data_IF_687619804022
#
_entry.id   IF_687619804022
#
_cell.length_a   1.000
_cell.length_b   1.000
_cell.length_c   1.000
_cell.angle_alpha   90.00
_cell.angle_beta   90.00
_cell.angle_gamma   90.00
#
_symmetry.space_group_name_H-M   'P 1'
#
loop_
_entity.id
_entity.type
_entity.pdbx_description
1 polymer ?
#
# COMPACT_ATOMS: atom_id res chain seq x y z
N UNK A 1 -5.96 -7.67 -20.32
CA UNK A 1 -5.42 -6.02 -21.07
C UNK A 1 -4.16 -6.79 -22.59
N UNK A 2 -4.57 -6.82 -24.13
CA UNK A 2 -3.63 -7.20 -24.88
C UNK A 2 -2.30 -6.55 -24.37
N UNK A 3 -1.37 -7.28 -24.72
CA UNK A 3 0.01 -6.51 -24.77
C UNK A 3 0.53 -5.08 -25.02
N UNK A 4 0.12 -4.95 -27.11
CA UNK A 4 0.07 -4.11 -27.69
C UNK A 4 -0.72 -3.12 -27.10
N UNK A 5 -1.59 -2.85 -26.28
CA UNK A 5 -2.54 -1.73 -25.92
C UNK A 5 -1.60 -1.34 -24.47
N UNK A 6 -0.78 -2.50 -23.51
CA UNK A 6 -0.11 -2.58 -22.52
C UNK A 6 1.16 -1.18 -23.06
N UNK A 7 1.81 -2.06 -24.08
CA UNK A 7 3.18 -0.95 -24.50
C UNK A 7 2.45 0.54 -24.99
N UNK A 8 1.19 0.59 -25.60
CA UNK A 8 0.76 2.12 -25.82
C UNK A 8 0.56 2.62 -24.98
N UNK A 9 0.05 2.25 -23.71
CA UNK A 9 -0.05 3.23 -22.35
C UNK A 9 1.61 3.52 -21.84
N UNK A 10 2.40 2.75 -21.82
CA UNK A 10 3.75 2.40 -21.28
C UNK A 10 4.33 3.67 -21.86
N UNK A 11 4.09 3.57 -23.43
CA UNK A 11 4.75 4.84 -23.99
C UNK A 11 3.97 6.20 -23.79
N UNK A 12 2.33 6.38 -23.40
CA UNK A 12 2.14 7.67 -23.51
C UNK A 12 2.25 7.89 -21.99
N UNK A 13 2.68 7.27 -20.72
CA UNK A 13 2.46 7.52 -19.80
C UNK A 13 4.28 8.05 -19.46
N UNK A 14 5.03 7.11 -20.24
CA UNK A 14 6.75 7.96 -20.85
C UNK A 14 7.04 9.07 -20.88
N UNK A 15 5.87 9.43 -21.99
CA UNK A 15 6.07 10.91 -23.01
C UNK A 15 5.10 11.71 -22.28
N UNK A 16 4.49 11.34 -21.10
CA UNK A 16 4.02 12.47 -19.87
C UNK A 16 4.93 12.63 -18.61
N UNK A 17 6.09 11.72 -18.74
CA UNK A 17 6.67 12.14 -17.61
C UNK A 17 6.66 11.09 -16.47
N UNK A 18 6.30 9.73 -16.74
CA UNK A 18 6.06 8.76 -15.80
C UNK A 18 7.22 8.56 -15.24
N UNK A 19 7.36 8.19 -13.91
CA UNK A 19 8.76 7.12 -13.69
C UNK A 19 8.61 5.64 -12.89
N UNK A 20 7.46 5.47 -12.68
CA UNK A 20 6.94 4.00 -12.17
C UNK A 20 6.10 3.64 -12.64
N UNK A 21 6.24 2.37 -13.16
CA UNK A 21 5.24 1.34 -13.09
C UNK A 21 4.87 -0.25 -12.27
N UNK A 22 3.79 0.29 -11.45
CA UNK A 22 3.59 -0.97 -11.30
C UNK A 22 2.65 -1.97 -11.66
N UNK A 23 3.04 -3.59 -12.03
CA UNK A 23 2.67 -4.40 -12.85
C UNK A 23 1.58 -5.22 -11.76
N UNK A 24 0.32 -5.23 -11.34
CA UNK A 24 -0.45 -6.35 -10.63
C UNK A 24 -2.06 -6.95 -11.02
N UNK A 25 -2.84 -6.83 -10.15
CA UNK A 25 -3.98 -7.53 -11.41
C UNK A 25 -4.96 -8.51 -10.36
N UNK A 26 -5.33 -9.74 -11.14
CA UNK A 26 -5.62 -10.51 -9.79
C UNK A 26 -4.10 -11.33 -9.21
N UNK A 27 -3.57 -11.67 -10.31
CA UNK A 27 -2.33 -12.19 -10.80
C UNK A 27 -1.75 -11.64 -11.16
N UNK A 28 -0.16 -10.88 -11.37
CA UNK A 28 0.69 -10.67 -12.45
C UNK A 28 1.24 -11.63 -13.11
N UNK A 29 1.83 -12.71 -12.94
CA UNK A 29 2.55 -14.09 -13.48
C UNK A 29 1.56 -14.77 -14.12
N UNK A 30 0.56 -14.60 -13.96
CA UNK A 30 -0.96 -15.12 -15.17
C UNK A 30 -0.73 -14.49 -16.16
N UNK A 31 0.12 -12.74 -16.94
CA UNK A 31 -0.21 -12.60 -17.55
C UNK A 31 0.82 -13.47 -18.72
N UNK A 32 0.65 -14.27 -19.76
CA UNK A 32 1.93 -14.62 -20.51
C UNK A 32 2.67 -13.76 -21.27
N UNK A 33 2.64 -12.53 -21.37
CA UNK A 33 3.65 -11.60 -21.99
C UNK A 33 4.47 -10.48 -20.87
N UNK A 34 3.98 -11.32 -19.63
CA UNK A 34 4.50 -10.31 -18.38
C UNK A 34 6.27 -9.89 -18.58
N UNK A 35 6.97 -10.92 -19.06
CA UNK A 35 8.33 -10.60 -19.45
C UNK A 35 8.28 -9.97 -19.99
N UNK A 36 8.16 -9.94 -21.41
CA UNK A 36 8.13 -8.75 -22.51
C UNK A 36 7.59 -7.24 -22.30
N UNK A 37 6.76 -6.80 -21.67
CA UNK A 37 6.00 -5.56 -21.00
C UNK A 37 6.82 -5.34 -19.36
N UNK A 38 7.81 -6.12 -19.24
CA UNK A 38 9.11 -5.50 -17.60
C UNK A 38 9.91 -5.50 -18.86
N UNK A 39 10.54 -5.97 -20.01
CA UNK A 39 11.92 -5.64 -20.59
C UNK A 39 11.05 -3.87 -21.06
N UNK A 40 10.24 -4.26 -21.64
CA UNK A 40 9.67 -3.03 -22.61
C UNK A 40 10.06 -2.15 -21.28
N UNK A 41 8.71 -2.03 -20.21
CA UNK A 41 8.84 -0.68 -19.46
C UNK A 41 10.77 -0.24 -18.88
N UNK A 42 11.56 -1.36 -18.95
CA UNK A 42 13.07 -1.05 -18.40
C UNK A 42 13.50 -0.10 -19.88
N UNK A 43 13.54 -0.38 -21.15
CA UNK A 43 13.65 -0.04 -22.47
C UNK A 43 12.96 1.76 -22.61
N UNK A 44 11.80 2.04 -21.94
CA UNK A 44 11.43 3.21 -21.43
C UNK A 44 11.88 4.31 -20.21
N UNK A 45 12.83 3.32 -19.34
CA UNK A 45 13.64 4.20 -18.44
C UNK A 45 12.54 3.79 -17.03
N UNK A 46 11.95 3.22 -17.29
CA UNK A 46 10.25 3.28 -16.36
C UNK A 46 11.10 2.58 -14.79
N UNK A 47 11.11 2.90 -13.80
CA UNK A 47 11.12 1.85 -12.37
C UNK A 47 10.12 0.90 -12.33
N UNK A 48 10.33 -0.45 -12.30
CA UNK A 48 9.15 -1.28 -12.35
C UNK A 48 9.06 -2.20 -11.09
N UNK A 49 8.20 -2.16 -10.47
CA UNK A 49 7.55 -3.31 -9.26
C UNK A 49 6.54 -4.27 -9.99
N UNK A 50 5.98 -5.44 -9.22
CA UNK A 50 5.38 -6.24 -8.89
C UNK A 50 4.84 -6.66 -8.04
N UNK A 51 3.27 -6.42 -7.77
CA UNK A 51 2.69 -6.89 -6.70
C UNK A 51 1.70 -8.24 -7.07
N UNK A 52 2.43 -9.55 -6.61
CA UNK A 52 2.20 -11.49 -6.83
C UNK A 52 1.89 -11.77 -5.42
N UNK A 53 0.93 -12.92 -5.93
CA UNK A 53 1.04 -14.15 -4.63
C UNK A 53 2.24 -15.13 -5.08
N UNK A 54 3.10 -14.76 -5.92
CA UNK A 54 3.99 -15.51 -7.16
C UNK A 54 3.55 -17.22 -7.04
N UNK A 55 2.08 -17.14 -6.50
CA UNK A 55 2.29 -18.78 -7.26
C UNK A 55 2.66 -19.39 -8.39
N UNK A 56 2.33 -18.44 -9.22
CA UNK A 56 2.26 -18.90 -10.67
C UNK A 56 3.74 -18.29 -11.67
N UNK A 57 4.76 -17.78 -10.89
CA UNK A 57 5.78 -17.73 -10.62
C UNK A 57 6.95 -18.64 -11.03
N UNK A 58 7.46 -18.34 -12.56
CA UNK A 58 8.34 -19.70 -12.91
C UNK A 58 9.82 -19.27 -12.96
N UNK A 59 11.01 -20.35 -12.56
CA UNK A 59 12.27 -20.08 -12.78
C UNK A 59 12.77 -19.55 -13.64
N UNK A 60 12.63 -19.49 -14.67
CA UNK A 60 12.82 -19.08 -16.06
C UNK A 60 12.56 -17.53 -16.09
N UNK A 61 11.82 -17.03 -15.63
CA UNK A 61 11.48 -15.49 -15.14
C UNK A 61 12.40 -14.62 -14.33
N UNK A 62 13.20 -15.53 -13.20
CA UNK A 62 13.36 -14.95 -12.16
C UNK A 62 14.96 -14.09 -12.83
N UNK A 63 15.34 -14.77 -14.00
CA UNK A 63 16.58 -14.39 -14.74
C UNK A 63 16.45 -13.25 -15.31
N UNK A 64 15.14 -12.43 -16.12
CA UNK A 64 14.82 -11.61 -16.68
C UNK A 64 14.19 -10.65 -15.36
N UNK A 65 13.70 -10.96 -14.40
CA UNK A 65 13.35 -9.79 -13.41
C UNK A 65 14.74 -9.48 -13.03
N UNK A 66 16.11 -10.30 -12.83
CA UNK A 66 16.83 -9.68 -12.27
C UNK A 66 17.27 -8.79 -13.59
N UNK A 67 17.66 -9.33 -14.59
CA UNK A 67 18.13 -8.72 -15.93
C UNK A 67 17.70 -6.98 -15.74
N UNK A 68 16.57 -7.06 -15.84
CA UNK A 68 15.72 -5.87 -15.71
C UNK A 68 15.67 -4.97 -14.24
N UNK A 69 16.24 -5.10 -13.25
CA UNK A 69 16.77 -4.82 -12.32
C UNK A 69 15.71 -3.95 -11.64
N UNK A 70 14.68 -4.69 -11.01
CA UNK A 70 13.38 -4.94 -10.56
C UNK A 70 13.39 -3.54 -9.32
N UNK A 71 12.63 -2.60 -9.03
CA UNK A 71 12.63 -2.12 -8.26
C UNK A 71 11.96 -2.51 -6.88
N UNK A 72 11.21 -3.62 -7.01
CA UNK A 72 10.56 -4.43 -5.66
C UNK A 72 9.59 -5.13 -6.23
N UNK A 73 9.96 -6.70 -5.85
CA UNK A 73 7.99 -7.38 -6.04
C UNK A 73 7.83 -7.73 -4.53
N UNK A 74 6.51 -7.28 -4.62
CA UNK A 74 5.67 -7.14 -3.12
C UNK A 74 5.10 -8.53 -3.40
N UNK A 75 4.89 -9.11 -2.10
CA UNK A 75 4.67 -10.20 -2.34
C UNK A 75 3.13 -10.93 -1.15
N UNK A 76 2.05 -10.91 -1.56
CA UNK A 76 0.99 -11.55 -0.10
C UNK A 76 1.63 -12.87 0.32
N UNK A 77 1.82 -12.58 1.72
CA UNK A 77 2.15 -13.58 2.49
C UNK A 77 1.51 -13.20 3.82
N UNK A 78 0.21 -13.89 3.98
CA UNK A 78 -0.85 -13.50 5.51
C UNK A 78 -0.30 -14.52 6.86
N UNK A 79 0.22 -15.47 6.46
CA UNK A 79 0.99 -15.92 7.82
C UNK A 79 2.05 -17.25 7.00
N UNK A 80 2.90 -17.24 8.19
CA UNK A 80 3.87 -18.72 7.78
C UNK A 80 2.93 -19.80 8.13
N UNK A 81 2.16 -19.82 8.78
CA UNK A 81 1.37 -21.55 9.12
C UNK A 81 0.35 -21.51 7.80
N UNK A 82 0.50 -22.86 6.94
CA UNK A 82 -0.45 -23.10 6.18
C UNK A 82 -1.41 -23.21 6.20
N UNK A 83 -2.04 -23.43 7.15
CA UNK A 83 -3.29 -23.83 7.46
C UNK A 83 -4.23 -22.03 7.19
N UNK A 84 -3.56 -21.23 8.01
CA UNK A 84 -4.27 -19.74 8.25
C UNK A 84 -4.21 -19.61 6.88
N UNK A 85 -2.83 -19.24 6.00
CA UNK A 85 -2.71 -18.86 4.85
C UNK A 85 -3.40 -19.03 3.78
N UNK A 86 -3.81 -20.19 3.75
CA UNK A 86 -4.40 -21.48 2.65
C UNK A 86 -5.87 -21.09 2.50
N UNK A 87 -6.00 -21.32 4.13
CA UNK A 87 -7.28 -20.54 4.78
C UNK A 87 -8.23 -19.39 3.99
N UNK A 88 -7.13 -18.27 4.06
CA UNK A 88 -7.15 -16.95 3.54
C UNK A 88 -7.04 -17.06 2.00
N UNK A 89 -6.25 -17.81 1.49
CA UNK A 89 -6.19 -17.56 -0.12
C UNK A 89 -6.99 -18.33 -0.76
N UNK A 90 -7.73 -19.41 -0.26
CA UNK A 90 -8.86 -20.49 -0.93
C UNK A 90 -7.74 -21.54 -1.01
N UNK A 91 -6.62 -21.70 -1.48
CA UNK A 91 -5.79 -22.54 -2.66
C UNK A 91 -4.53 -22.95 -1.67
N UNK A 92 -5.16 -24.33 -1.47
CA UNK A 92 -4.00 -25.17 -0.74
C UNK A 92 -2.77 -25.43 -1.45
N UNK A 93 -1.87 -25.15 0.03
CA UNK A 93 -0.23 -25.32 -0.60
C UNK A 93 -0.17 -23.60 -0.98
N UNK A 94 -0.44 -23.01 -1.17
CA UNK A 94 -0.32 -21.20 -1.37
C UNK A 94 0.78 -21.00 -0.25
N UNK A 95 1.06 -20.84 0.64
CA UNK A 95 1.48 -20.85 1.63
C UNK A 95 3.30 -21.13 1.34
N UNK A 96 3.07 -22.83 1.14
CA UNK A 96 4.30 -23.50 0.61
C UNK A 96 4.89 -22.78 -0.39
N UNK A 97 4.14 -22.68 -1.29
CA UNK A 97 4.63 -22.51 -2.71
C UNK A 97 5.05 -20.90 -2.93
N UNK A 98 4.03 -19.80 -2.24
CA UNK A 98 4.68 -18.35 -1.91
C UNK A 98 5.99 -18.20 -1.08
N UNK A 99 5.78 -18.73 -0.14
CA UNK A 99 7.59 -18.90 0.77
C UNK A 99 8.62 -19.30 0.08
N UNK A 100 8.67 -20.17 -0.39
CA UNK A 100 9.89 -20.82 -1.45
C UNK A 100 9.83 -19.79 -2.52
N UNK A 101 8.69 -19.59 -3.60
CA UNK A 101 9.36 -18.41 -4.09
C UNK A 101 9.63 -17.06 -3.81
N UNK A 102 9.38 -16.51 -2.82
CA UNK A 102 10.22 -15.58 -1.89
C UNK A 102 11.99 -15.82 -1.50
N UNK A 103 11.98 -17.23 -1.52
CA UNK A 103 13.47 -17.58 -0.93
C UNK A 103 14.14 -17.77 -2.11
N UNK A 104 13.70 -18.28 -3.28
CA UNK A 104 14.33 -17.85 -4.92
C UNK A 104 14.19 -16.46 -4.98
N UNK A 105 13.56 -16.02 -4.81
CA UNK A 105 14.15 -14.24 -5.50
C UNK A 105 15.01 -13.89 -4.57
N UNK A 106 14.94 -13.63 -3.17
CA UNK A 106 15.85 -13.59 -2.72
C UNK A 106 17.59 -14.23 -2.94
N UNK A 107 17.87 -15.25 -3.13
CA UNK A 107 18.34 -16.10 -3.75
C UNK A 107 19.14 -15.39 -4.82
N UNK A 108 18.88 -14.62 -5.49
CA UNK A 108 18.69 -13.80 -6.80
C UNK A 108 18.91 -12.74 -6.66
N UNK A 109 18.85 -11.98 -5.76
CA UNK A 109 19.01 -10.88 -5.25
C UNK A 109 18.00 -9.68 -6.19
N UNK A 110 17.24 -9.95 -6.05
CA UNK A 110 16.16 -9.38 -6.74
C UNK A 110 14.83 -9.12 -5.00
N UNK A 111 14.98 -7.51 -5.41
CA UNK A 111 14.50 -6.88 -4.04
C UNK A 111 12.85 -7.03 -3.79
N UNK A 112 12.16 -7.97 -2.58
CA UNK A 112 11.09 -8.55 -2.33
C UNK A 112 10.86 -7.77 -0.82
N UNK A 113 9.48 -7.17 -0.62
CA UNK A 113 8.73 -6.88 0.41
C UNK A 113 7.67 -8.13 0.54
N UNK A 114 7.28 -8.37 1.37
CA UNK A 114 6.12 -8.75 1.94
C UNK A 114 5.32 -8.07 2.51
N UNK A 115 3.79 -7.82 1.69
CA UNK A 115 2.49 -7.43 2.48
C UNK A 115 1.91 -8.29 3.02
N UNK A 116 1.53 -7.97 4.16
CA UNK A 116 0.55 -8.30 4.95
C UNK A 116 -0.41 -7.66 5.96
N UNK A 117 -1.63 -7.79 4.94
CA UNK A 117 -2.45 -6.83 5.60
C UNK A 117 -3.13 -8.10 7.04
N UNK A 118 -3.20 -7.56 8.29
CA UNK A 118 -3.89 -8.28 9.39
C UNK A 118 -5.63 -7.94 9.20
N UNK A 119 -5.97 -9.14 9.56
CA UNK A 119 -7.29 -9.24 10.14
C UNK A 119 -8.39 -10.34 10.70
N UNK A 120 -8.91 -10.58 11.00
CA UNK A 120 -9.51 -11.33 12.68
C UNK A 120 -9.03 -12.78 11.77
N UNK A 121 -8.85 -13.36 10.52
CA UNK A 121 -8.62 -15.06 10.23
C UNK A 121 -6.77 -14.73 10.42
N UNK A 122 -5.91 -14.12 10.48
CA UNK A 122 -4.50 -14.20 10.70
C UNK A 122 -3.88 -12.95 11.98
N UNK A 123 -4.66 -12.65 12.80
CA UNK A 123 -4.36 -11.63 14.07
C UNK A 123 -3.38 -12.29 14.71
N UNK A 124 -3.61 -13.54 14.68
CA UNK A 124 -2.72 -14.68 15.84
C UNK A 124 -1.17 -15.02 15.13
N UNK A 125 -0.95 -15.00 14.06
CA UNK A 125 0.05 -15.84 13.26
C UNK A 125 1.33 -14.47 12.52
N UNK A 126 0.56 -13.28 12.62
CA UNK A 126 1.14 -12.19 11.75
C UNK A 126 3.05 -11.96 12.29
N UNK A 127 3.05 -12.51 13.52
CA UNK A 127 4.53 -12.28 14.17
C UNK A 127 5.52 -13.41 13.50
N UNK A 128 5.07 -14.05 13.10
CA UNK A 128 5.57 -15.16 11.92
C UNK A 128 6.09 -14.67 10.60
N UNK A 129 5.13 -13.96 10.21
CA UNK A 129 5.78 -12.93 9.07
C UNK A 129 6.77 -12.37 8.83
N UNK A 130 6.78 -11.59 10.37
CA UNK A 130 7.67 -10.67 10.56
C UNK A 130 8.98 -11.19 10.83
N UNK A 131 9.03 -11.96 11.64
CA UNK A 131 10.53 -12.79 12.07
C UNK A 131 10.74 -13.69 10.58
N UNK A 132 9.86 -14.65 10.12
CA UNK A 132 10.45 -14.72 8.27
C UNK A 132 11.22 -13.91 7.42
N UNK A 133 10.36 -12.35 7.65
CA UNK A 133 11.07 -11.58 6.94
C UNK A 133 12.34 -10.85 7.46
N UNK A 134 12.35 -10.99 8.45
CA UNK A 134 13.68 -10.60 9.26
C UNK A 134 14.80 -11.83 8.89
N UNK A 135 14.56 -12.55 8.77
CA UNK A 135 15.26 -13.87 8.85
C UNK A 135 15.66 -13.97 7.42
N UNK A 136 15.33 -13.39 6.23
CA UNK A 136 15.62 -13.02 5.02
C UNK A 136 15.98 -12.11 4.62
N UNK A 137 16.19 -11.06 5.58
CA UNK A 137 16.61 -9.80 5.71
C UNK A 137 15.81 -8.75 4.65
N UNK A 138 14.19 -8.89 4.60
CA UNK A 138 13.16 -8.31 3.36
C UNK A 138 12.64 -7.98 4.55
N UNK A 139 11.68 -6.71 4.25
CA UNK A 139 10.56 -5.84 5.11
C UNK A 139 9.39 -6.14 4.77
N UNK A 140 8.62 -6.85 5.85
CA UNK A 140 7.18 -7.01 5.81
C UNK A 140 6.33 -5.64 6.13
N UNK A 141 5.81 -5.64 5.54
CA UNK A 141 4.57 -4.60 5.38
C UNK A 141 3.26 -5.10 5.93
N UNK A 142 3.42 -3.93 6.93
CA UNK A 142 1.58 -4.54 7.79
C UNK A 142 0.50 -3.60 7.44
N UNK A 143 -0.81 -3.70 6.89
CA UNK A 143 -1.98 -2.92 7.04
C UNK A 143 -3.30 -3.59 8.11
N UNK A 144 -3.77 -2.76 9.08
CA UNK A 144 -4.87 -3.73 9.69
C UNK A 144 -6.05 -2.83 9.33
N UNK A 145 -5.95 -1.46 8.92
CA UNK A 145 -7.45 -0.97 8.85
C UNK A 145 -8.07 -0.91 7.12
N UNK A 146 -8.51 -2.02 7.94
CA UNK A 146 -9.32 -2.91 6.86
C UNK A 146 -10.70 -1.38 5.91
N UNK A 147 -10.73 -1.35 4.76
CA UNK A 147 -12.06 -0.75 4.16
C UNK A 147 -13.14 -1.22 4.00
N UNK A 148 -14.37 -0.83 3.78
CA UNK A 148 -15.26 -1.15 3.02
C UNK A 148 -15.06 -1.74 1.46
N UNK A 149 -15.63 -2.34 0.60
CA UNK A 149 -15.34 -2.66 -0.45
C UNK A 149 -15.91 -1.41 -1.86
N UNK A 150 -15.15 -1.87 -2.99
CA UNK A 150 -15.62 -0.21 -3.75
C UNK A 150 -17.09 -0.48 -4.06
N UNK A 151 -17.60 -1.38 -3.98
CA UNK A 151 -19.40 -1.30 -4.45
C UNK A 151 -19.97 -0.94 -3.42
N UNK A 152 -19.20 -0.77 -1.99
CA UNK A 152 -19.92 -0.25 -0.97
C UNK A 152 -20.45 -1.46 0.01
N UNK A 153 -20.45 -2.41 -0.57
CA UNK A 153 -20.48 -3.37 0.27
C UNK A 153 -19.48 -3.49 1.41
N UNK A 154 -20.02 -4.09 2.35
CA UNK A 154 -19.35 -4.57 4.13
C UNK A 154 -19.24 -5.74 4.53
N UNK A 155 -19.38 -6.65 3.74
CA UNK A 155 -19.19 -8.31 4.02
C UNK A 155 -18.36 -8.38 4.22
N UNK A 156 -17.01 -7.73 4.14
CA UNK A 156 -16.04 -8.08 4.26
C UNK A 156 -15.40 -7.60 5.62
N UNK A 157 -15.90 -6.56 6.05
CA UNK A 157 -15.61 -5.51 7.52
C UNK A 157 -15.63 -6.99 8.55
N UNK A 158 -16.80 -7.60 8.15
CA UNK A 158 -16.59 -8.92 9.05
C UNK A 158 -15.06 -9.50 9.99
N UNK A 159 -14.25 -9.13 8.56
CA UNK A 159 -12.75 -9.51 9.08
C UNK A 159 -11.85 -7.95 9.88
N UNK A 160 -12.19 -7.11 10.06
CA UNK A 160 -11.89 -5.78 10.71
C UNK A 160 -11.60 -6.21 12.02
N UNK A 161 -10.80 -6.17 12.49
CA UNK A 161 -10.31 -6.10 13.93
C UNK A 161 -11.45 -5.24 14.72
N UNK A 162 -11.95 -5.64 16.19
CA UNK A 162 -12.15 -5.28 17.32
C UNK A 162 -10.73 -3.75 17.37
N UNK A 163 -11.38 -2.64 18.44
CA UNK A 163 -10.47 -1.33 18.80
C UNK A 163 -9.47 -2.41 19.83
N UNK A 164 -9.90 -3.48 20.44
CA UNK A 164 -9.40 -4.27 21.96
C UNK A 164 -8.61 -5.78 21.03
N UNK A 165 -8.75 -5.88 19.77
CA UNK A 165 -7.95 -6.79 18.58
C UNK A 165 -7.12 -5.63 18.46
N UNK A 166 -7.16 -4.44 17.70
CA UNK A 166 -6.39 -3.67 17.08
C UNK A 166 -5.27 -2.60 18.34
N UNK A 167 -5.90 -2.73 19.47
CA UNK A 167 -4.70 -1.88 20.50
C UNK A 167 -3.66 -3.45 20.98
N UNK A 168 -4.05 -4.90 21.24
CA UNK A 168 -3.66 -5.78 20.93
C UNK A 168 -2.37 -6.03 20.09
N UNK A 169 -2.92 -6.19 18.59
CA UNK A 169 -1.86 -5.58 17.32
C UNK A 169 -0.77 -4.72 17.79
N UNK A 170 -1.07 -3.72 17.64
CA UNK A 170 -0.46 -2.53 18.05
C UNK A 170 0.85 -2.52 18.83
N UNK A 171 0.23 -2.98 19.81
CA UNK A 171 1.42 -3.26 21.08
C UNK A 171 2.36 -4.51 20.72
N UNK A 172 1.84 -5.63 20.14
CA UNK A 172 2.84 -6.34 19.62
C UNK A 172 3.65 -6.04 18.61
N UNK A 173 3.30 -5.20 17.30
CA UNK A 173 4.13 -4.62 16.64
C UNK A 173 4.79 -3.78 16.56
N UNK A 174 4.53 -2.86 18.02
CA UNK A 174 5.68 -1.86 18.42
C UNK A 174 6.79 -2.46 18.95
N UNK A 175 6.61 -3.72 19.90
CA UNK A 175 7.30 -4.44 20.43
C UNK A 175 8.09 -5.36 20.15
N UNK A 176 7.48 -5.64 18.62
CA UNK A 176 8.76 -6.99 17.51
C UNK A 176 9.36 -6.39 16.56
N UNK A 177 8.50 -4.86 15.72
CA UNK A 177 9.02 -4.65 14.60
C UNK A 177 9.80 -3.28 14.64
N UNK A 178 10.99 -3.14 15.05
CA UNK A 178 11.81 -2.34 15.06
C UNK A 178 11.87 -1.09 13.84
N UNK A 179 11.08 -1.52 12.60
CA UNK A 179 11.21 -0.40 11.53
C UNK A 179 10.10 0.24 11.93
N UNK A 180 9.31 -0.68 12.40
CA UNK A 180 7.72 0.20 12.18
C UNK A 180 7.47 1.04 13.34
N UNK A 181 8.11 0.41 14.56
CA UNK A 181 8.60 1.23 15.82
C UNK A 181 9.21 2.82 15.59
N UNK A 182 10.26 2.73 14.89
CA UNK A 182 11.41 3.88 14.48
C UNK A 182 10.70 4.39 13.30
N UNK A 183 9.52 4.18 12.42
CA UNK A 183 9.02 4.87 11.33
C UNK A 183 7.76 5.69 11.81
N UNK A 184 6.85 4.53 13.22
CA UNK A 184 5.58 5.80 13.83
C UNK A 184 6.44 6.53 15.04
N UNK A 185 7.37 6.58 14.96
CA UNK A 185 7.63 7.51 16.78
C UNK A 185 8.84 8.46 16.33
N UNK A 186 9.50 8.47 14.97
CA UNK A 186 10.24 9.49 14.08
C UNK A 186 9.93 9.99 12.89
N UNK A 187 8.37 9.89 12.71
CA UNK A 187 7.41 10.68 12.07
C UNK A 187 7.81 12.77 12.63
N UNK A 188 8.04 13.52 11.73
CA UNK A 188 8.09 14.81 11.88
C UNK A 188 6.65 15.04 11.68
N UNK A 189 5.91 15.21 12.85
CA UNK A 189 4.47 16.13 13.10
C UNK A 189 4.17 16.94 11.88
N UNK A 190 2.80 16.13 10.82
CA UNK A 190 2.57 17.20 9.64
C UNK A 190 1.57 18.56 10.31
N UNK A 191 1.62 18.38 11.70
CA UNK A 191 1.47 19.47 12.76
C UNK A 191 2.21 20.73 12.67
N UNK A 192 3.54 20.61 12.60
CA UNK A 192 4.57 21.27 12.85
C UNK A 192 4.58 21.97 11.47
N UNK A 193 3.74 21.98 10.05
CA UNK A 193 3.94 21.95 9.33
C UNK A 193 3.24 23.05 9.00
N UNK A 194 1.77 22.50 9.72
CA UNK A 194 1.02 23.91 9.71
C UNK A 194 1.15 24.80 10.73
N UNK A 195 2.30 24.61 11.63
CA UNK A 195 2.47 25.64 12.41
C UNK A 195 3.51 27.10 11.98
N UNK A 196 3.87 26.38 11.24
CA UNK A 196 4.64 27.28 9.74
C UNK A 196 4.01 28.26 9.30
N UNK A 197 3.03 27.64 8.53
CA UNK A 197 2.20 28.47 7.53
C UNK A 197 0.99 27.78 7.47
N UNK A 198 -0.17 27.84 8.35
CA UNK A 198 -1.00 27.21 8.06
C UNK A 198 -1.92 27.43 7.26
N UNK A 199 -1.76 28.40 6.41
CA UNK A 199 -3.21 29.00 5.23
C UNK A 199 -1.89 28.64 4.04
N UNK A 200 -1.22 27.94 3.62
CA UNK A 200 -0.40 27.36 2.79
C UNK A 200 -0.52 25.86 3.05
N UNK A 201 -0.67 25.31 4.42
CA UNK A 201 -0.92 24.11 4.24
C UNK A 201 -2.23 23.08 4.13
N UNK A 202 -3.31 24.31 4.19
CA UNK A 202 -4.55 24.17 4.20
C UNK A 202 -5.03 23.59 2.10
N UNK A 203 -3.95 24.82 1.66
CA UNK A 203 -3.95 24.62 0.35
C UNK A 203 -3.20 23.11 -0.59
N UNK A 204 -2.83 22.39 0.21
CA UNK A 204 -2.23 21.48 0.12
C UNK A 204 -2.84 20.16 -0.10
N UNK A 205 -2.62 19.44 -1.12
CA UNK A 205 -3.46 17.80 -1.52
C UNK A 205 -3.56 17.06 0.01
N UNK A 206 -4.96 16.47 0.04
CA UNK A 206 -4.89 15.24 1.06
C UNK A 206 -3.83 14.66 1.12
N UNK A 207 -3.58 13.80 -0.04
CA UNK A 207 -2.53 12.73 -0.31
C UNK A 207 -2.21 13.13 -2.42
N UNK A 208 -1.67 12.20 -3.00
CA UNK A 208 -1.05 11.93 -3.73
C UNK A 208 -2.04 11.57 -4.78
N UNK A 209 -3.35 11.13 -4.60
CA UNK A 209 -4.47 11.07 -5.39
C UNK A 209 -4.77 12.34 -6.58
N UNK A 210 -4.95 11.72 -7.57
CA UNK A 210 -5.03 13.26 -8.63
C UNK A 210 -3.50 13.70 -9.06
N UNK A 211 -2.91 13.50 -8.57
CA UNK A 211 -1.37 14.36 -8.71
C UNK A 211 -0.18 13.18 -9.33
N UNK A 212 0.00 12.38 -8.84
CA UNK A 212 0.91 11.31 -8.97
C UNK A 212 1.12 10.09 -9.00
N UNK A 213 -0.23 9.66 -8.96
CA UNK A 213 -0.37 8.04 -9.62
C UNK A 213 -1.92 7.76 -9.98
N UNK A 214 -2.18 6.83 -10.84
CA UNK A 214 -3.62 6.47 -11.72
C UNK A 214 -3.41 5.02 -11.62
N UNK A 215 -4.58 4.51 -11.39
CA UNK A 215 -4.77 2.48 -11.71
C UNK A 215 -4.74 2.42 -12.98
N UNK A 216 -4.73 1.58 -14.04
CA UNK A 216 -5.82 1.60 -15.20
C UNK A 216 -5.61 -0.23 -14.98
N UNK A 217 -7.22 -1.03 -15.12
CA UNK A 217 -7.46 -2.07 -15.24
C UNK A 217 -7.23 -2.91 -16.63
N UNK A 218 -7.78 -4.12 -16.29
CA UNK A 218 -7.41 -4.88 -17.84
C UNK A 218 -8.66 -4.51 -18.73
N UNK A 219 -9.76 -4.18 -17.90
CA UNK A 219 -10.68 -3.33 -19.35
C UNK A 219 -10.52 -1.83 -19.59
N UNK A 220 -9.65 -1.31 -19.25
CA UNK A 220 -9.11 -0.19 -19.59
C UNK A 220 -9.83 1.25 -18.78
N UNK A 221 -9.80 0.79 -17.56
CA UNK A 221 -10.94 1.73 -16.77
C UNK A 221 -9.95 2.41 -16.49
N UNK A 222 -9.14 3.69 -16.20
CA UNK A 222 -8.73 4.35 -15.32
C UNK A 222 -9.41 4.93 -14.06
N UNK A 223 -8.55 4.40 -12.80
CA UNK A 223 -8.83 5.04 -11.41
C UNK A 223 -7.87 6.01 -10.97
N UNK A 224 -8.50 7.05 -9.87
CA UNK A 224 -7.59 7.80 -9.18
C UNK A 224 -6.39 7.20 -8.59
N UNK A 225 -6.26 6.14 -7.84
CA UNK A 225 -6.30 5.08 -7.10
C UNK A 225 -6.34 3.50 -7.03
N UNK A 226 -5.88 2.75 -6.84
CA UNK A 226 -5.87 1.17 -6.94
C UNK A 226 -6.93 0.65 -5.94
N UNK A 227 -7.28 1.20 -5.06
CA UNK A 227 -8.16 1.31 -4.00
C UNK A 227 -9.80 2.33 -4.14
N UNK A 228 -9.67 2.77 -5.02
CA UNK A 228 -11.21 3.51 -5.63
C UNK A 228 -11.48 3.16 -6.68
N UNK A 229 -12.06 2.14 -7.03
CA UNK A 229 -12.42 1.02 -8.16
C UNK A 229 -13.71 1.42 -8.41
N UNK A 230 -14.65 1.78 -7.69
CA UNK A 230 -15.54 3.00 -8.30
C UNK A 230 -15.70 4.24 -8.77
N UNK A 231 -14.53 5.19 -8.63
CA UNK A 231 -14.30 6.03 -9.31
C UNK A 231 -13.60 6.28 -10.49
N UNK A 232 -14.49 6.18 -11.74
CA UNK A 232 -13.93 5.68 -12.92
C UNK A 232 -13.49 7.16 -13.60
N UNK A 233 -12.14 7.54 -13.76
CA UNK A 233 -11.85 8.37 -14.38
C UNK A 233 -12.11 8.84 -16.00
N UNK A 234 -11.91 7.81 -16.64
CA UNK A 234 -12.51 7.45 -18.19
C UNK A 234 -11.65 5.79 -18.43
N UNK A 235 -11.23 5.70 -19.84
CA UNK A 235 -11.20 4.19 -20.10
C UNK A 235 -9.98 4.65 -21.36
N UNK A 236 -8.85 3.79 -21.23
CA UNK A 236 -7.77 4.26 -22.99
C UNK A 236 -7.98 3.51 -23.70
N UNK A 237 -9.21 2.52 -23.89
CA UNK A 237 -9.70 1.98 -24.68
C UNK A 237 -10.67 3.45 -25.80
N UNK A 238 -11.09 4.32 -25.17
CA UNK A 238 -11.92 5.42 -26.27
C UNK A 238 -11.33 7.04 -25.83
N UNK A 239 -10.05 7.22 -25.31
CA UNK A 239 -9.25 8.27 -25.42
C UNK A 239 -8.17 7.72 -24.57
N UNK A 240 -7.02 9.06 -25.00
CA UNK A 240 -5.85 8.80 -24.48
C UNK A 240 -5.79 9.11 -22.67
N UNK A 241 -4.94 8.35 -22.58
CA UNK A 241 -4.17 8.37 -20.91
C UNK A 241 -3.76 9.93 -20.41
N UNK A 242 -3.66 11.03 -21.43
CA UNK A 242 -3.08 12.40 -21.21
C UNK A 242 -4.41 12.56 -20.94
N UNK A 243 -5.02 13.00 -22.00
CA UNK A 243 -6.41 13.36 -22.18
C UNK A 243 -7.60 12.85 -20.89
N UNK A 244 -7.26 11.68 -20.19
CA UNK A 244 -8.07 11.83 -18.86
C UNK A 244 -7.09 12.07 -17.81
N UNK A 245 -6.02 11.86 -17.83
CA UNK A 245 -5.42 12.82 -16.65
C UNK A 245 -5.40 14.31 -16.63
N UNK A 246 -5.72 15.00 -17.89
CA UNK A 246 -5.75 16.38 -17.99
C UNK A 246 -7.16 16.92 -18.22
N UNK A 247 -8.39 16.42 -18.49
CA UNK A 247 -9.25 16.74 -18.80
C UNK A 247 -10.99 16.28 -17.87
N UNK A 248 -10.75 14.92 -17.21
CA UNK A 248 -11.66 14.17 -16.99
C UNK A 248 -11.89 15.45 -15.65
N UNK A 249 -13.30 15.53 -15.88
CA UNK A 249 -14.21 16.69 -14.74
C UNK A 249 -13.45 15.81 -13.27
N UNK A 250 -14.03 14.39 -13.08
CA UNK A 250 -13.78 13.90 -11.87
C UNK A 250 -12.27 14.18 -11.19
N UNK A 251 -11.28 14.11 -12.02
CA UNK A 251 -9.66 14.03 -11.72
C UNK A 251 -9.38 15.43 -10.85
N UNK A 252 -10.50 16.83 -11.50
CA UNK A 252 -10.36 18.20 -11.42
C UNK A 252 -11.08 18.15 -9.76
N UNK A 253 -11.94 17.61 -10.19
CA UNK A 253 -12.87 17.56 -8.66
C UNK A 253 -12.22 17.14 -7.55
N UNK A 254 -11.17 16.17 -7.76
CA UNK A 254 -10.01 15.36 -6.89
C UNK A 254 -9.15 16.71 -6.26
N UNK A 255 -8.91 17.57 -7.61
CA UNK A 255 -7.65 18.19 -7.36
C UNK A 255 -7.86 19.04 -6.51
N UNK A 256 -9.42 20.17 -6.49
CA UNK A 256 -9.62 20.77 -5.63
C UNK A 256 -9.70 20.58 -3.56
N UNK A 257 -10.04 19.25 -3.75
CA UNK A 257 -10.06 18.53 -2.39
C UNK A 257 -8.75 19.06 -1.95
N UNK A 258 -8.55 19.52 -0.86
CA UNK A 258 -7.48 19.96 0.73
C UNK A 258 -7.33 19.35 1.44
N UNK A 259 -6.27 19.70 2.28
CA UNK A 259 -6.32 19.63 4.03
C UNK A 259 -7.12 20.98 4.44
N UNK A 260 -7.94 22.12 3.90
CA UNK A 260 -8.74 22.77 4.47
C UNK A 260 -10.29 22.51 4.28
N UNK A 261 -10.84 20.86 3.39
CA UNK A 261 -11.52 20.52 3.17
C UNK A 261 -12.13 19.95 4.06
N UNK A 262 -11.11 19.15 5.13
CA UNK A 262 -11.86 19.06 6.41
C UNK A 262 -11.37 19.36 7.80
N UNK A 263 -12.21 20.94 7.94
CA UNK A 263 -11.51 21.84 9.49
C UNK A 263 -11.55 21.08 10.46
N UNK A 264 -12.40 20.21 11.00
CA UNK A 264 -12.71 19.33 12.34
C UNK A 264 -10.78 18.45 12.26
N UNK A 265 -10.55 18.09 11.10
CA UNK A 265 -9.65 17.57 10.90
C UNK A 265 -8.28 17.80 11.06
N UNK A 266 -8.36 19.54 10.82
CA UNK A 266 -7.36 20.44 11.10
C UNK A 266 -6.91 20.33 12.59
N UNK A 267 -8.13 21.00 13.54
CA UNK A 267 -8.76 21.22 14.63
C UNK A 267 -8.18 19.42 15.77
N UNK A 268 -8.23 18.19 14.99
CA UNK A 268 -8.21 17.10 15.68
C UNK A 268 -6.77 16.75 16.32
N UNK A 269 -6.39 16.70 17.42
CA UNK A 269 -5.81 16.26 18.70
C UNK A 269 -4.93 14.82 18.05
N UNK A 270 -5.41 13.75 17.12
CA UNK A 270 -4.74 12.63 16.68
C UNK A 270 -4.64 13.00 15.45
N UNK A 271 -4.75 13.96 15.02
CA UNK A 271 -3.71 15.00 13.16
C UNK A 271 -2.92 13.93 13.01
N UNK A 272 -1.73 13.80 13.54
CA UNK A 272 -0.60 12.90 13.32
C UNK A 272 -0.59 12.10 13.05
N UNK A 273 -1.41 11.07 13.84
CA UNK A 273 -1.94 9.61 13.95
C UNK A 273 -2.66 9.24 13.04
N UNK A 274 -3.32 9.95 12.07
CA UNK A 274 -4.31 9.75 11.50
C UNK A 274 -3.72 9.71 9.47
N UNK A 275 -3.89 8.35 9.56
CA UNK A 275 -3.96 8.36 7.36
C UNK A 275 -5.53 8.77 7.14
N UNK A 276 -5.26 10.02 7.09
CA UNK A 276 -6.57 10.36 6.42
C UNK A 276 -6.31 9.97 4.87
N UNK A 277 -7.65 9.13 3.90
CA UNK A 277 -7.95 8.66 2.95
C UNK A 277 -9.30 9.04 2.47
N UNK A 278 -9.22 9.34 1.45
CA UNK A 278 -10.54 9.80 0.14
C UNK A 278 -11.04 8.38 0.21
N UNK A 279 -10.48 7.71 -0.36
CA UNK A 279 -10.89 6.19 -0.71
C UNK A 279 -11.64 5.60 0.43
N UNK A 280 -11.28 5.76 1.46
CA UNK A 280 -12.01 4.86 2.83
C UNK A 280 -13.18 5.86 2.99
N UNK A 281 -12.76 7.16 3.04
CA UNK A 281 -14.64 7.88 3.25
C UNK A 281 -15.12 7.48 2.15
N UNK A 282 -15.38 7.09 1.21
CA UNK A 282 -15.70 7.09 -0.32
C UNK A 282 -16.65 5.80 -0.51
N UNK A 283 -15.68 5.21 0.59
CA UNK A 283 -16.59 3.38 0.23
C UNK A 283 -17.18 3.43 1.62
N UNK A 284 -16.79 4.07 2.67
CA UNK A 284 -17.43 3.43 3.75
C UNK A 284 -18.95 4.54 4.00
N UNK A 285 -18.99 5.86 3.40
CA UNK A 285 -19.75 6.59 3.31
C UNK A 285 -21.09 6.80 1.94
N UNK A 286 -20.93 5.89 1.49
CA UNK A 286 -21.85 5.39 0.19
C UNK A 286 -21.52 6.86 -1.47
N UNK A 287 -20.57 7.15 -0.99
CA UNK A 287 -20.08 8.24 -2.27
C UNK A 287 -19.71 9.10 -1.59
N UNK A 288 -19.82 9.49 -0.26
CA UNK A 288 -18.90 10.69 -0.16
C UNK A 288 -17.97 10.60 0.82
N UNK A 289 -17.04 11.38 -0.14
CA UNK A 289 -15.62 11.46 0.44
C UNK A 289 -14.99 12.12 1.05
N UNK A 290 -16.42 13.16 1.34
CA UNK A 290 -15.59 14.23 2.93
C UNK A 290 -16.44 13.45 4.02
N UNK A 291 -17.35 12.63 4.03
CA UNK A 291 -17.73 12.38 5.53
C UNK A 291 -16.50 11.13 6.00
N UNK A 292 -16.36 11.06 7.26
CA UNK A 292 -15.39 10.84 7.35
C UNK A 292 -15.61 9.80 8.96
N UNK A 293 -15.82 8.20 8.14
CA UNK A 293 -15.67 7.05 9.57
C UNK A 293 -15.69 7.19 10.87
N UNK A 294 -16.30 7.01 11.30
CA UNK A 294 -15.56 7.02 12.92
C UNK A 294 -14.56 5.78 13.38
N UNK A 295 -14.85 4.65 12.86
CA UNK A 295 -13.97 3.70 12.75
C UNK A 295 -12.19 4.83 12.98
N UNK A 296 -12.40 4.67 11.96
CA UNK A 296 -11.00 5.45 11.59
C UNK A 296 -10.39 6.62 12.26
N UNK A 297 -11.30 7.50 13.00
CA UNK A 297 -11.11 8.26 13.79
C UNK A 297 -10.25 7.56 15.31
N UNK A 298 -11.44 6.57 15.49
CA UNK A 298 -11.33 5.61 16.81
C UNK A 298 -9.62 5.34 16.52
N UNK A 299 -9.16 4.62 15.10
CA UNK A 299 -7.56 3.99 14.80
C UNK A 299 -6.69 5.40 15.58
N UNK A 300 -7.12 6.13 15.09
CA UNK A 300 -5.92 7.11 15.16
C UNK A 300 -5.86 7.84 16.35
N UNK A 301 -6.97 7.64 17.20
CA UNK A 301 -6.63 8.12 18.57
C UNK A 301 -5.88 6.99 19.78
N UNK A 302 -6.68 5.78 18.48
CA UNK A 302 -6.11 4.40 19.92
C UNK A 302 -4.13 4.63 19.51
N UNK A 303 -3.64 5.31 18.24
CA UNK A 303 -2.21 5.26 17.98
C UNK A 303 -1.91 6.02 18.74
N UNK A 304 -2.30 7.43 18.74
CA UNK A 304 -1.91 8.44 19.90
C UNK A 304 -2.13 7.89 21.01
N UNK A 305 -2.77 7.06 21.62
CA UNK A 305 -2.73 6.91 23.34
C UNK A 305 -1.57 6.09 23.23
N UNK A 306 -1.19 5.01 22.35
CA UNK A 306 -0.11 4.14 22.69
C UNK A 306 1.16 4.83 22.64
N UNK A 307 0.90 5.46 21.29
CA UNK A 307 2.65 6.14 21.50
C UNK A 307 2.85 7.26 22.38
N UNK A 308 1.89 7.81 23.33
CA UNK A 308 2.32 9.06 24.30
C UNK A 308 2.37 7.65 25.30
N UNK A 309 2.01 6.53 25.59
CA UNK A 309 2.01 5.65 26.99
C UNK A 309 3.21 5.41 26.93
N UNK A 310 3.97 4.86 25.55
CA UNK A 310 4.96 4.85 24.73
C UNK A 310 6.67 5.52 25.33
N UNK A 311 5.80 6.57 25.15
CA UNK A 311 7.00 8.33 25.21
C UNK A 311 6.74 8.03 26.88
N UNK A 312 6.04 7.97 27.45
CA UNK A 312 5.91 8.49 28.98
C UNK A 312 6.65 7.28 29.45
N UNK A 313 6.96 6.14 28.73
CA UNK A 313 7.63 4.58 29.44
C UNK A 313 9.23 4.78 29.31
N UNK A 314 9.47 5.86 28.84
CA UNK A 314 11.16 5.83 28.28
C UNK A 314 11.70 4.75 27.50
N UNK A 315 10.34 3.85 26.77
CA UNK A 315 10.80 2.99 25.60
C UNK A 315 10.97 3.15 24.28
N UNK A 316 11.17 4.56 24.03
CA UNK A 316 11.82 5.12 22.62
C UNK A 316 13.14 5.18 23.37
N UNK A 317 14.08 5.87 24.06
CA UNK A 317 15.04 6.50 24.59
C UNK A 317 16.24 5.53 24.40
N UNK A 318 15.95 4.41 24.86
CA UNK A 318 16.78 3.29 24.61
C UNK A 318 17.17 2.96 22.51
N UNK A 319 15.92 3.35 21.80
CA UNK A 319 16.41 3.07 20.44
C UNK A 319 17.47 4.50 19.64
N UNK A 320 17.98 4.96 20.48
CA UNK A 320 18.89 6.12 20.24
C UNK A 320 20.11 5.79 20.34
N UNK A 321 20.10 4.89 21.33
CA UNK A 321 21.68 4.59 21.69
C UNK A 321 22.02 3.43 20.68
N UNK A 322 21.45 2.35 20.14
CA UNK A 322 21.68 1.40 19.23
C UNK A 322 22.44 1.53 18.04
N UNK A 323 22.27 2.98 17.13
CA UNK A 323 22.58 3.46 16.18
C UNK A 323 24.16 3.37 16.04
N UNK A 324 24.90 3.31 17.20
CA UNK A 324 26.37 3.11 17.39
C UNK A 324 26.78 2.17 16.95
N UNK A 325 26.59 1.34 16.58
CA UNK A 325 27.14 -0.15 16.31
C UNK A 325 26.43 -0.67 14.47
N UNK A 326 26.15 -0.02 13.98
CA UNK A 326 26.04 -0.08 12.67
C UNK A 326 26.99 0.06 11.31
N UNK A 327 28.05 0.85 11.82
CA UNK A 327 29.03 1.10 10.66
C UNK A 327 30.42 0.04 11.20
N UNK A 328 30.47 -0.76 10.80
CA UNK A 328 31.74 -1.49 10.69
C UNK A 328 31.36 -3.02 9.26
#
# INVERSE_FOLDING_TARGET
>A
MPTAKVKSILDEFAEMGGLHVTFSGGEAFMHKDLMELVRYSREKDLRISILSNLISLKDEQIAVLKECNLSMIQVSLYSTIPEVHDGITTVKGSCQKTMKAIEKLVAADIPVQISCPIMKANKDSYIGVIEYAAKWHIKAQTDYIMMARADFSTDNLDQRLSMEESETLLRNIIEHDIDYRKGTLKQVPQSEQMLIDFEAFKKQPLCGVGYDNCCITANGDVYPCAGWQAYVLGNVYKQSLQEIWESSEKIKNIRKITQGSFPKCLECEAFDFCARCLVRNFNESNGDMYSIPQAFCDEAFLLKRLVEEYHEKGLLDSLYFDDSNSCK
#
